data_IF_683879875735
#
_entry.id   IF_683879875735
#
_cell.length_a   1.000
_cell.length_b   1.000
_cell.length_c   1.000
_cell.angle_alpha   90.00
_cell.angle_beta   90.00
_cell.angle_gamma   90.00
#
_symmetry.space_group_name_H-M   'P 1'
#
loop_
_entity.id
_entity.type
_entity.pdbx_description
1 polymer ?
#
# COMPACT_ATOMS: atom_id res chain seq x y z
N UNK A 1 34.74 61.33 -52.03
CA UNK A 1 34.34 62.50 -51.63
C UNK A 1 33.22 62.60 -50.93
N UNK A 2 32.58 61.88 -49.71
CA UNK A 2 31.36 62.84 -48.58
C UNK A 2 31.69 62.24 -47.26
N UNK A 3 31.51 62.83 -46.91
CA UNK A 3 31.97 63.18 -44.69
C UNK A 3 30.84 62.47 -44.30
N UNK A 4 30.19 61.78 -43.59
CA UNK A 4 29.38 61.89 -42.58
C UNK A 4 29.62 61.86 -41.12
N UNK A 5 29.12 62.88 -40.67
CA UNK A 5 29.27 63.28 -39.23
C UNK A 5 28.68 62.22 -38.21
N UNK A 6 29.24 61.95 -37.70
CA UNK A 6 28.41 60.79 -36.35
C UNK A 6 28.24 61.63 -34.98
N UNK A 7 27.00 61.81 -34.22
CA UNK A 7 26.44 62.30 -33.64
C UNK A 7 26.62 61.79 -32.40
N UNK A 8 27.42 61.49 -31.28
CA UNK A 8 27.30 61.27 -29.94
C UNK A 8 26.19 61.50 -29.03
N UNK A 9 25.49 60.45 -28.80
CA UNK A 9 24.46 60.76 -27.66
C UNK A 9 24.72 60.11 -26.56
N UNK A 10 25.43 60.98 -25.88
CA UNK A 10 25.32 61.03 -24.42
C UNK A 10 24.25 60.16 -23.51
N UNK A 11 23.99 58.97 -22.58
CA UNK A 11 23.23 58.42 -22.21
C UNK A 11 23.32 58.65 -20.62
N UNK A 12 22.55 59.90 -19.65
CA UNK A 12 22.97 59.73 -18.34
C UNK A 12 22.70 58.01 -17.56
N UNK A 13 23.12 57.71 -16.63
CA UNK A 13 23.23 56.47 -15.64
C UNK A 13 22.47 57.01 -14.55
N UNK A 14 21.21 56.53 -14.37
CA UNK A 14 20.77 56.72 -12.61
C UNK A 14 21.29 55.97 -12.16
N UNK A 15 21.70 55.80 -10.91
CA UNK A 15 21.77 55.15 -10.19
C UNK A 15 20.74 54.80 -9.49
N UNK A 16 19.87 53.65 -9.42
CA UNK A 16 18.97 53.73 -8.49
C UNK A 16 19.15 52.33 -7.18
N UNK A 17 19.58 52.61 -6.20
CA UNK A 17 20.15 52.03 -4.74
C UNK A 17 18.73 51.44 -4.50
N UNK A 18 19.02 49.97 -4.94
CA UNK A 18 17.91 48.88 -4.50
C UNK A 18 18.78 48.60 -3.17
N UNK A 19 17.39 49.07 -2.26
CA UNK A 19 17.25 48.41 -0.44
C UNK A 19 16.93 46.89 -0.75
N UNK A 20 18.03 46.00 -0.13
CA UNK A 20 17.77 45.03 -0.04
C UNK A 20 16.96 45.21 1.63
N UNK A 21 15.80 44.46 1.52
CA UNK A 21 15.00 43.61 2.03
C UNK A 21 15.41 42.40 3.02
N UNK A 22 15.42 42.10 4.10
CA UNK A 22 16.18 40.59 4.40
C UNK A 22 15.01 40.05 4.05
N UNK A 23 15.20 38.61 3.81
CA UNK A 23 14.13 37.78 3.14
C UNK A 23 13.85 37.32 4.66
N UNK A 24 12.37 37.31 5.05
CA UNK A 24 11.96 36.44 6.09
C UNK A 24 12.05 34.99 5.45
N UNK A 25 12.81 34.15 6.32
CA UNK A 25 12.46 32.97 6.36
C UNK A 25 10.44 31.93 6.26
N UNK A 26 10.32 32.13 5.28
CA UNK A 26 8.84 31.61 5.49
C UNK A 26 9.19 29.99 5.93
N UNK A 27 8.44 30.01 6.90
CA UNK A 27 8.63 28.18 7.46
C UNK A 27 7.56 27.87 6.51
N UNK A 28 8.45 26.56 5.63
CA UNK A 28 7.81 25.66 5.00
C UNK A 28 6.26 25.11 5.50
N UNK A 29 5.02 25.80 4.39
CA UNK A 29 3.87 25.43 4.88
C UNK A 29 4.10 24.05 4.35
N UNK A 30 3.67 22.53 5.60
CA UNK A 30 3.48 21.70 4.94
C UNK A 30 2.09 21.63 4.07
N UNK A 31 2.61 20.94 2.57
CA UNK A 31 1.71 20.91 1.53
C UNK A 31 0.33 20.26 2.33
N UNK A 32 -0.61 20.00 2.50
CA UNK A 32 -2.21 19.36 2.48
C UNK A 32 -1.35 18.10 2.29
N UNK A 33 -1.32 16.99 2.83
CA UNK A 33 -1.51 15.93 2.96
C UNK A 33 -2.34 15.67 1.93
N UNK A 34 -2.52 14.77 0.69
CA UNK A 34 -3.52 14.57 -0.27
C UNK A 34 -4.96 13.75 0.83
N UNK A 35 -5.88 14.39 0.59
CA UNK A 35 -6.79 14.01 1.43
C UNK A 35 -7.10 12.41 0.98
N UNK A 36 -7.43 11.55 2.24
CA UNK A 36 -7.78 10.25 1.95
C UNK A 36 -8.42 9.46 1.08
N UNK A 37 -8.06 8.61 -0.02
CA UNK A 37 -8.73 8.25 -0.82
C UNK A 37 -10.20 7.70 -0.23
N UNK A 38 -11.25 8.11 -1.13
CA UNK A 38 -12.20 7.37 -0.54
C UNK A 38 -12.39 6.26 -0.75
N UNK A 39 -12.85 5.44 0.14
CA UNK A 39 -13.03 4.13 0.14
C UNK A 39 -14.15 3.64 -1.19
N UNK A 40 -13.62 3.02 -2.19
CA UNK A 40 -13.95 2.85 -3.61
C UNK A 40 -15.24 1.29 -3.16
N UNK A 41 -16.65 1.59 -3.19
CA UNK A 41 -17.60 0.90 -3.17
C UNK A 41 -17.71 0.34 -1.61
N UNK A 42 -18.52 0.10 -0.79
CA UNK A 42 -18.92 -0.04 0.39
C UNK A 42 -19.92 1.12 1.26
N UNK A 43 -20.04 0.36 2.39
CA UNK A 43 -20.92 0.91 3.01
C UNK A 43 -19.95 1.17 4.73
N UNK A 44 -19.59 1.83 5.17
CA UNK A 44 -18.80 2.38 6.22
C UNK A 44 -19.78 2.96 7.68
N UNK A 45 -19.88 2.52 9.06
CA UNK A 45 -20.31 3.28 10.10
C UNK A 45 -19.10 3.56 11.18
N UNK A 46 -19.29 4.23 11.66
CA UNK A 46 -18.75 4.00 12.99
C UNK A 46 -19.50 5.04 13.78
N UNK A 47 -19.28 4.42 15.33
CA UNK A 47 -20.27 4.44 16.28
C UNK A 47 -19.80 5.18 17.55
N UNK A 48 -20.32 5.39 18.14
CA UNK A 48 -19.17 5.23 19.61
C UNK A 48 -19.41 4.04 20.68
N UNK A 49 -18.08 3.47 21.31
CA UNK A 49 -18.62 2.40 21.87
C UNK A 49 -17.13 2.29 23.42
N UNK A 50 -18.11 2.52 24.36
CA UNK A 50 -17.39 2.67 25.41
C UNK A 50 -16.73 3.76 25.37
N UNK A 51 -15.28 3.28 25.86
CA UNK A 51 -14.39 5.22 25.85
C UNK A 51 -13.74 5.06 24.57
N UNK A 52 -14.45 4.39 23.54
CA UNK A 52 -13.86 4.42 22.18
C UNK A 52 -14.84 4.99 21.16
N UNK A 53 -14.18 3.99 19.43
CA UNK A 53 -15.24 4.43 18.53
C UNK A 53 -14.61 2.78 18.31
N UNK A 54 -16.04 2.47 17.55
CA UNK A 54 -16.30 0.75 16.51
C UNK A 54 -16.33 1.16 15.37
N UNK A 55 -15.68 0.95 14.35
CA UNK A 55 -15.83 0.96 12.91
C UNK A 55 -16.16 -0.24 12.51
N UNK A 56 -17.17 -0.02 11.50
CA UNK A 56 -17.53 -1.60 10.77
C UNK A 56 -17.85 -1.21 9.35
N UNK A 57 -16.99 -1.87 8.12
CA UNK A 57 -17.27 -1.76 7.02
C UNK A 57 -17.78 -3.21 6.37
N UNK A 58 -18.75 -2.80 5.09
CA UNK A 58 -19.39 -4.02 4.47
C UNK A 58 -19.03 -3.45 2.88
N UNK A 59 -19.45 -4.58 2.03
CA UNK A 59 -18.54 -4.33 0.67
C UNK A 59 -17.72 -3.48 0.28
N UNK A 60 -16.87 -3.80 1.24
CA UNK A 60 -15.41 -3.24 -0.09
C UNK A 60 -14.62 -4.04 -0.13
N UNK A 61 -13.83 -3.52 -0.85
CA UNK A 61 -12.77 -4.40 -1.59
C UNK A 61 -11.68 -4.99 -0.62
N UNK A 62 -11.74 -6.71 -0.68
CA UNK A 62 -10.99 -7.60 -0.02
C UNK A 62 -9.63 -7.34 0.46
N UNK A 63 -9.17 -6.52 -0.40
CA UNK A 63 -7.73 -5.88 -0.14
C UNK A 63 -7.32 -4.55 0.36
N UNK A 64 -8.55 -3.61 0.43
CA UNK A 64 -8.43 -2.50 1.23
C UNK A 64 -8.63 -2.46 2.62
N UNK A 65 -7.36 -1.44 3.00
CA UNK A 65 -6.87 -1.09 4.57
C UNK A 65 -7.71 -0.30 4.54
N UNK A 66 -7.91 0.02 6.28
CA UNK A 66 -8.83 0.93 6.61
C UNK A 66 -8.46 0.89 7.98
N UNK A 67 -9.10 1.78 8.85
CA UNK A 67 -8.88 2.00 10.23
C UNK A 67 -10.05 2.98 10.93
N UNK A 68 -9.79 2.80 12.06
CA UNK A 68 -11.04 3.76 12.59
C UNK A 68 -9.98 5.09 13.27
N UNK A 69 -10.48 6.29 13.09
CA UNK A 69 -9.73 7.64 13.83
C UNK A 69 -10.81 8.24 14.55
N UNK A 70 -10.51 8.73 15.84
CA UNK A 70 -11.50 9.92 16.11
C UNK A 70 -10.78 10.76 17.59
N UNK A 71 -11.57 11.52 17.35
CA UNK A 71 -10.84 12.77 18.43
C UNK A 71 -12.10 12.57 19.91
N UNK A 72 -10.86 12.67 20.97
CA UNK A 72 -11.44 12.63 22.03
C UNK A 72 -11.36 13.78 22.85
N UNK A 73 -12.06 14.20 23.90
CA UNK A 73 -11.93 14.92 24.95
C UNK A 73 -12.33 14.80 26.18
N UNK A 74 -11.01 15.51 27.34
CA UNK A 74 -11.10 15.51 28.80
C UNK A 74 -11.51 16.67 29.19
N UNK A 75 -11.65 16.83 30.61
CA UNK A 75 -11.70 18.44 31.22
C UNK A 75 -10.14 18.48 31.55
N UNK A 76 -9.33 19.65 31.64
CA UNK A 76 -8.33 19.75 32.16
C UNK A 76 -8.85 20.22 33.75
N UNK A 77 -7.45 20.58 34.34
CA UNK A 77 -7.85 20.49 35.66
C UNK A 77 -7.81 22.45 35.90
N UNK A 78 -8.15 22.83 35.10
CA UNK A 78 -8.45 24.44 34.70
C UNK A 78 -10.24 24.57 34.35
N UNK A 79 -10.55 23.67 34.41
CA UNK A 79 -12.11 23.13 33.33
C UNK A 79 -12.09 23.04 31.92
N UNK A 80 -10.66 23.83 31.13
CA UNK A 80 -11.03 23.96 30.29
C UNK A 80 -10.70 22.41 29.27
N UNK A 81 -11.55 22.24 28.18
CA UNK A 81 -11.50 21.25 27.21
C UNK A 81 -10.05 20.76 26.74
N UNK A 82 -9.56 19.68 26.87
CA UNK A 82 -8.44 19.16 25.95
C UNK A 82 -8.97 17.78 25.07
N UNK A 83 -8.18 18.18 24.09
CA UNK A 83 -8.59 17.48 22.74
C UNK A 83 -7.38 16.26 22.49
N UNK A 84 -7.82 14.90 22.16
CA UNK A 84 -6.70 14.02 21.80
C UNK A 84 -7.30 13.23 21.27
N UNK A 85 -6.22 12.53 19.94
CA UNK A 85 -6.50 12.05 18.95
C UNK A 85 -6.43 10.22 19.50
N UNK A 86 -7.25 9.86 18.95
CA UNK A 86 -7.58 8.27 18.72
C UNK A 86 -7.19 7.46 17.54
N UNK A 87 -6.57 6.44 17.65
CA UNK A 87 -6.17 6.03 16.28
C UNK A 87 -6.03 4.34 16.67
N UNK A 88 -7.03 3.91 15.65
CA UNK A 88 -6.77 2.14 15.72
C UNK A 88 -5.99 1.37 14.66
N UNK A 89 -5.79 0.36 14.86
CA UNK A 89 -4.85 -0.46 14.17
C UNK A 89 -5.55 -0.45 12.69
N UNK A 90 -5.06 -0.45 11.38
CA UNK A 90 -5.16 -0.78 10.37
C UNK A 90 -5.75 -2.19 10.42
N UNK A 91 -6.89 -2.66 9.49
CA UNK A 91 -7.50 -3.49 8.77
C UNK A 91 -7.85 -3.96 7.60
N UNK A 92 -8.55 -5.09 7.22
CA UNK A 92 -8.54 -5.24 5.59
C UNK A 92 -9.71 -5.54 5.46
N UNK A 93 -10.52 -5.04 4.05
CA UNK A 93 -11.64 -5.77 3.59
C UNK A 93 -12.84 -5.76 4.57
N UNK A 94 -13.75 -6.37 4.71
CA UNK A 94 -14.80 -6.45 5.65
C UNK A 94 -14.99 -7.20 6.70
N UNK A 95 -14.21 -5.89 7.74
CA UNK A 95 -13.99 -6.48 9.42
C UNK A 95 -14.60 -5.46 10.17
N UNK A 96 -14.06 -5.22 11.33
CA UNK A 96 -14.22 -4.13 12.47
C UNK A 96 -12.62 -4.13 12.80
N UNK A 97 -13.01 -2.67 13.11
CA UNK A 97 -11.95 -1.63 13.75
C UNK A 97 -11.93 -1.32 14.96
N UNK A 98 -11.20 -0.86 16.30
CA UNK A 98 -11.37 0.02 17.17
C UNK A 98 -10.45 0.83 17.43
N UNK A 99 -11.21 2.40 17.69
CA UNK A 99 -10.08 3.14 18.20
C UNK A 99 -10.59 3.78 20.12
N UNK A 100 -9.70 3.26 20.43
CA UNK A 100 -10.02 4.42 21.98
C UNK A 100 -9.42 5.47 22.38
N UNK A 101 -9.82 5.98 23.34
CA UNK A 101 -9.63 7.28 24.16
C UNK A 101 -8.44 6.77 25.26
N UNK A 102 -7.80 7.43 25.28
CA UNK A 102 -6.90 7.27 26.50
C UNK A 102 -7.50 7.88 27.73
N UNK A 103 -6.91 7.25 28.99
CA UNK A 103 -7.15 7.71 30.38
C UNK A 103 -8.97 7.84 30.17
N UNK A 104 -9.27 9.05 31.02
CA UNK A 104 -10.75 9.19 30.82
C UNK A 104 -11.15 10.14 29.85
N UNK A 105 -10.36 10.48 28.44
CA UNK A 105 -10.74 11.01 27.47
C UNK A 105 -12.46 10.42 27.40
N UNK A 106 -13.51 11.10 26.65
CA UNK A 106 -14.61 10.71 26.32
C UNK A 106 -14.45 10.91 24.53
N UNK A 107 -15.04 9.93 23.98
CA UNK A 107 -15.48 9.62 22.77
C UNK A 107 -16.35 11.02 21.82
N UNK A 108 -15.73 11.86 21.26
CA UNK A 108 -16.28 13.22 20.68
C UNK A 108 -17.06 12.74 18.90
N UNK A 109 -16.01 12.70 18.29
CA UNK A 109 -16.33 12.26 16.63
C UNK A 109 -15.48 11.46 16.26
N UNK A 110 -15.75 10.03 15.22
CA UNK A 110 -15.10 9.07 14.71
C UNK A 110 -15.56 9.34 13.18
N UNK A 111 -14.44 8.31 12.44
CA UNK A 111 -14.01 8.75 11.44
C UNK A 111 -13.41 7.32 11.07
N UNK A 112 -13.60 7.46 9.56
CA UNK A 112 -13.07 5.86 8.50
C UNK A 112 -11.84 6.88 8.26
N UNK A 113 -10.57 6.36 8.63
CA UNK A 113 -9.07 6.45 7.98
C UNK A 113 -9.20 5.37 6.55
N UNK A 114 -9.08 5.22 4.97
CA UNK A 114 -8.66 5.00 4.30
C UNK A 114 -7.01 4.73 3.57
N UNK A 115 -6.79 3.65 3.91
CA UNK A 115 -5.21 3.25 2.96
C UNK A 115 -5.65 3.25 1.58
N UNK A 116 -4.14 3.67 0.91
CA UNK A 116 -3.92 3.51 -0.59
C UNK A 116 -5.35 2.64 -1.50
N UNK A 117 -5.46 3.52 -2.43
CA UNK A 117 -6.29 2.66 -2.99
C UNK A 117 -6.14 1.43 -3.71
N UNK A 118 -6.63 0.54 -3.79
CA UNK A 118 -6.72 -1.15 -4.45
C UNK A 118 -6.94 -0.80 -6.15
N UNK A 119 -5.78 -1.27 -6.65
CA UNK A 119 -6.24 -1.49 -8.17
C UNK A 119 -7.20 -2.55 -8.86
N UNK A 120 -7.94 -2.36 -9.20
CA UNK A 120 -9.19 -3.29 -9.77
C UNK A 120 -8.72 -4.85 -10.24
N UNK A 121 -9.21 -5.39 -10.67
CA UNK A 121 -8.90 -6.81 -10.89
C UNK A 121 -9.46 -7.88 -10.21
N UNK A 122 -9.34 -8.85 -10.83
CA UNK A 122 -10.34 -10.56 -10.41
C UNK A 122 -9.41 -11.00 -8.98
N UNK A 123 -10.30 -11.51 -7.65
CA UNK A 123 -10.19 -11.29 -6.83
C UNK A 123 -10.59 -13.46 -6.65
N UNK A 124 -9.87 -13.84 -5.94
CA UNK A 124 -9.70 -15.28 -5.73
C UNK A 124 -8.45 -16.27 -5.16
N UNK A 125 -8.62 -17.19 -5.28
CA UNK A 125 -7.36 -18.18 -5.23
C UNK A 125 -6.38 -18.51 -6.32
N UNK A 126 -4.93 -18.66 -5.97
CA UNK A 126 -4.00 -18.97 -7.07
C UNK A 126 -3.99 -19.97 -6.58
N UNK A 127 -4.16 -21.01 -7.67
CA UNK A 127 -3.39 -22.50 -7.47
C UNK A 127 -2.71 -23.01 -8.52
N UNK A 128 -2.07 -24.01 -7.89
CA UNK A 128 -0.68 -24.10 -8.73
C UNK A 128 0.02 -26.32 -9.04
N UNK A 129 0.75 -26.39 -8.54
CA UNK A 129 1.37 -27.96 -8.47
C UNK A 129 1.09 -28.37 -7.56
N UNK A 130 0.26 -30.09 -8.14
CA UNK A 130 -0.52 -30.66 -7.05
C UNK A 130 -1.46 -30.12 -6.32
N UNK A 131 -2.43 -29.32 -7.18
CA UNK A 131 -3.60 -28.43 -6.52
C UNK A 131 -3.64 -28.20 -5.42
N UNK A 132 -2.49 -27.10 -5.37
CA UNK A 132 -2.14 -26.26 -3.64
C UNK A 132 -2.15 -25.20 -4.19
N UNK A 133 -2.78 -24.44 -3.47
CA UNK A 133 -2.96 -22.94 -3.18
C UNK A 133 -1.65 -22.21 -2.96
N UNK A 134 -1.50 -20.92 -3.10
CA UNK A 134 -0.63 -20.10 -3.12
C UNK A 134 -1.08 -19.23 -1.37
N UNK A 135 -0.39 -19.60 -0.74
CA UNK A 135 -0.86 -19.45 1.05
C UNK A 135 -0.14 -18.04 1.14
N UNK A 136 -0.20 -17.19 2.36
CA UNK A 136 0.59 -16.52 2.89
C UNK A 136 0.63 -17.03 4.77
N UNK A 137 1.90 -17.24 4.36
CA UNK A 137 2.08 -18.43 6.37
C UNK A 137 1.61 -17.77 7.47
N UNK A 138 0.83 -18.04 8.00
CA UNK A 138 0.13 -18.56 9.22
C UNK A 138 -0.96 -17.36 8.73
N UNK A 139 -1.52 -16.81 7.88
CA UNK A 139 -2.23 -15.79 7.66
C UNK A 139 -2.18 -14.32 8.04
N UNK A 140 -1.07 -14.01 8.43
CA UNK A 140 -0.23 -13.00 9.48
C UNK A 140 -0.27 -11.54 7.75
N UNK A 141 -0.53 -10.41 8.63
CA UNK A 141 -0.29 -9.32 7.58
C UNK A 141 1.14 -8.60 7.51
N UNK A 142 1.94 -9.09 8.52
CA UNK A 142 3.67 -8.67 8.29
C UNK A 142 3.95 -8.57 7.29
N UNK A 143 5.19 -7.39 6.92
CA UNK A 143 6.03 -7.07 6.14
C UNK A 143 7.00 -8.18 6.50
N UNK A 144 7.72 -9.36 5.24
CA UNK A 144 8.57 -10.15 5.18
C UNK A 144 7.60 -11.71 5.42
N UNK A 145 6.72 -11.28 5.36
CA UNK A 145 5.88 -13.31 6.29
C UNK A 145 5.83 -13.87 4.52
N UNK A 146 6.42 -14.90 4.77
CA UNK A 146 6.86 -15.56 3.86
C UNK A 146 5.41 -16.41 3.00
N UNK A 147 5.54 -16.30 1.56
CA UNK A 147 4.68 -16.95 0.65
C UNK A 147 5.09 -18.69 0.64
N UNK A 148 4.08 -19.03 0.41
CA UNK A 148 4.39 -20.78 0.49
C UNK A 148 3.15 -21.61 -0.47
N UNK A 149 2.93 -22.56 -0.46
CA UNK A 149 2.06 -23.75 -0.78
C UNK A 149 1.29 -24.02 0.09
N UNK A 150 0.26 -24.67 -0.02
CA UNK A 150 -0.97 -25.04 1.09
C UNK A 150 -2.04 -25.50 0.53
N UNK A 151 -2.26 -26.50 1.29
CA UNK A 151 -3.93 -27.39 0.74
C UNK A 151 -4.68 -26.44 0.15
N UNK A 152 -5.52 -26.00 -0.37
CA UNK A 152 -6.93 -24.88 -0.76
C UNK A 152 -7.33 -25.02 -0.02
N UNK A 153 -7.72 -24.25 1.39
CA UNK A 153 -8.26 -24.27 2.56
C UNK A 153 -9.36 -22.45 1.98
N UNK A 154 -9.44 -21.99 1.38
CA UNK A 154 -10.24 -21.10 0.88
C UNK A 154 -10.55 -19.79 2.08
N UNK A 155 -9.38 -19.73 2.45
CA UNK A 155 -9.31 -18.62 3.56
C UNK A 155 -8.68 -17.61 3.24
N UNK A 156 -8.54 -16.51 4.35
CA UNK A 156 -7.84 -14.71 3.28
C UNK A 156 -6.60 -15.17 3.29
N UNK A 157 -5.58 -15.70 3.71
CA UNK A 157 -4.12 -16.29 3.58
C UNK A 157 -4.28 -16.38 1.75
N UNK A 158 -5.22 -17.21 1.58
CA UNK A 158 -5.30 -17.57 -0.09
C UNK A 158 -6.51 -17.13 -0.27
N UNK A 159 -6.29 -15.83 -0.30
CA UNK A 159 -7.42 -14.75 -1.23
C UNK A 159 -6.31 -13.65 -1.55
N UNK A 160 -6.22 -13.97 -2.56
CA UNK A 160 -5.50 -13.24 -3.67
C UNK A 160 -6.27 -12.59 -4.93
N UNK A 161 -5.53 -10.63 -5.23
CA UNK A 161 -5.95 -9.74 -6.18
C UNK A 161 -4.82 -9.60 -7.15
N UNK A 162 -5.11 -9.98 -8.34
CA UNK A 162 -4.42 -9.65 -9.71
C UNK A 162 -4.67 -8.35 -10.01
N UNK A 163 -3.70 -7.23 -9.98
CA UNK A 163 -4.29 -6.34 -10.23
C UNK A 163 -3.74 -5.47 -11.43
N UNK A 164 -4.79 -4.71 -12.05
CA UNK A 164 -4.09 -4.01 -13.21
C UNK A 164 -3.19 -3.13 -12.95
N UNK A 165 -2.74 -3.05 -12.21
CA UNK A 165 -1.65 -2.24 -12.32
C UNK A 165 -0.04 -3.13 -12.17
N UNK A 166 -0.22 -4.31 -12.47
CA UNK A 166 0.77 -6.11 -12.15
C UNK A 166 1.23 -5.76 -10.99
N UNK A 167 0.22 -5.48 -9.87
CA UNK A 167 0.83 -6.42 -8.69
C UNK A 167 0.09 -7.30 -8.14
N UNK A 168 0.70 -8.42 -7.46
CA UNK A 168 -0.67 -9.43 -6.97
C UNK A 168 -0.63 -9.04 -5.26
N UNK A 169 -1.88 -9.20 -4.71
CA UNK A 169 -2.38 -8.96 -3.63
C UNK A 169 -2.68 -9.91 -2.82
N UNK A 170 -2.42 -9.87 -1.51
CA UNK A 170 -2.56 -10.71 -0.63
C UNK A 170 -2.76 -9.94 1.00
N UNK A 171 -3.75 -9.68 1.82
CA UNK A 171 -3.95 -9.31 3.06
C UNK A 171 -3.68 -7.88 2.85
N UNK A 172 -3.68 -7.19 1.71
CA UNK A 172 -3.65 -5.13 1.91
C UNK A 172 -2.10 -5.54 1.23
N UNK A 173 -0.88 -6.14 1.31
CA UNK A 173 0.52 -6.31 0.83
C UNK A 173 0.61 -6.87 -0.44
N UNK A 174 1.54 -6.59 -1.13
CA UNK A 174 1.69 -7.08 -2.50
C UNK A 174 2.74 -8.27 -2.50
N UNK A 175 2.74 -9.09 -3.11
CA UNK A 175 3.66 -10.41 -3.43
C UNK A 175 4.95 -9.46 -4.08
N UNK A 176 6.30 -9.84 -3.04
CA UNK A 176 7.23 -9.19 -3.08
C UNK A 176 8.40 -10.43 -3.40
N UNK A 177 9.83 -10.14 -4.48
CA UNK A 177 10.49 -10.76 -4.43
C UNK A 177 11.26 -10.48 -3.73
N UNK A 178 11.55 -11.04 -2.28
CA UNK A 178 12.60 -10.89 -1.54
C UNK A 178 13.75 -9.42 -1.59
N UNK A 179 13.99 -8.51 -0.90
CA UNK A 179 15.20 -7.51 -1.37
C UNK A 179 15.45 -7.24 -3.04
N UNK A 180 14.63 -7.63 -3.88
CA UNK A 180 14.54 -6.93 -5.32
C UNK A 180 15.44 -8.30 -6.03
N UNK A 181 16.14 -8.93 -4.88
CA UNK A 181 16.95 -9.91 -5.63
C UNK A 181 16.98 -10.61 -6.94
N UNK A 182 17.46 -10.91 -7.73
CA UNK A 182 17.22 -11.56 -9.17
C UNK A 182 17.41 -12.70 -9.38
N UNK A 183 18.32 -13.15 -8.43
CA UNK A 183 18.96 -14.73 -8.59
C UNK A 183 17.58 -15.93 -8.18
N UNK A 184 18.11 -16.89 -9.35
CA UNK A 184 17.24 -18.20 -9.15
C UNK A 184 17.06 -18.47 -7.39
N UNK A 185 16.12 -19.40 -6.86
CA UNK A 185 16.01 -19.77 -5.47
C UNK A 185 15.74 -18.51 -4.64
N UNK A 186 15.49 -17.00 -4.98
CA UNK A 186 15.14 -16.54 -4.62
C UNK A 186 13.87 -16.25 -3.45
N UNK A 187 13.58 -16.16 -2.13
CA UNK A 187 12.17 -16.03 -1.91
C UNK A 187 11.40 -15.15 -2.24
N UNK A 188 9.98 -15.42 -2.32
CA UNK A 188 9.25 -14.36 -2.59
C UNK A 188 8.30 -14.44 -1.09
N UNK A 189 7.77 -12.97 -0.79
CA UNK A 189 6.70 -12.51 0.39
C UNK A 189 5.76 -11.77 0.52
N UNK A 190 5.10 -11.59 0.88
CA UNK A 190 4.36 -10.12 1.06
C UNK A 190 4.76 -8.92 2.32
N UNK A 191 4.84 -7.64 1.65
CA UNK A 191 5.25 -6.48 1.56
C UNK A 191 4.36 -5.28 1.42
N UNK A 192 4.72 -4.18 2.17
CA UNK A 192 3.96 -3.21 1.82
C UNK A 192 4.07 -3.11 0.45
N UNK A 193 3.32 -2.11 -0.49
CA UNK A 193 2.95 -1.96 -1.51
C UNK A 193 3.98 -0.89 -2.10
N UNK A 194 5.20 -0.78 -2.42
CA UNK A 194 5.81 0.09 -2.66
C UNK A 194 6.32 0.76 -3.83
N UNK A 195 5.25 -0.52 -4.57
CA UNK A 195 5.36 0.38 -6.55
C UNK A 195 7.02 0.25 -6.94
N UNK A 196 8.24 -0.98 -6.45
CA UNK A 196 9.21 -1.95 -6.75
C UNK A 196 8.68 -2.23 -7.47
N UNK A 197 10.31 -2.62 -8.60
CA UNK A 197 9.96 -3.97 -9.59
C UNK A 197 9.84 -5.14 -9.38
N UNK A 198 10.47 -5.63 -7.54
CA UNK A 198 10.02 -6.39 -7.31
C UNK A 198 8.59 -7.09 -6.74
N UNK A 199 7.43 -6.02 -7.50
CA UNK A 199 6.02 -6.50 -6.67
C UNK A 199 5.79 -6.12 -8.05
N UNK A 200 6.28 -6.33 -9.58
CA UNK A 200 5.50 -6.38 -10.85
C UNK A 200 5.61 -7.77 -11.30
N UNK A 201 4.49 -8.50 -11.67
CA UNK A 201 4.09 -9.74 -12.06
C UNK A 201 3.29 -9.49 -13.46
N UNK A 202 3.84 -10.49 -13.94
CA UNK A 202 3.13 -10.59 -15.36
C UNK A 202 2.66 -11.91 -15.45
N UNK A 203 1.26 -11.94 -15.34
CA UNK A 203 0.41 -13.42 -16.12
C UNK A 203 0.91 -13.80 -17.94
N UNK A 204 1.43 -14.85 -17.84
CA UNK A 204 1.59 -15.17 -19.16
C UNK A 204 0.63 -16.29 -19.76
N UNK A 205 0.32 -16.29 -21.35
CA UNK A 205 -0.40 -17.26 -21.76
C UNK A 205 -0.39 -18.87 -21.45
N UNK A 206 0.96 -19.28 -21.25
CA UNK A 206 1.59 -20.43 -20.56
C UNK A 206 0.93 -20.89 -19.40
N UNK A 207 1.06 -20.08 -18.55
CA UNK A 207 0.40 -20.13 -16.81
C UNK A 207 1.38 -19.54 -16.08
N UNK A 208 2.41 -19.41 -16.71
CA UNK A 208 3.61 -18.49 -15.71
C UNK A 208 3.42 -17.19 -15.33
N UNK A 209 3.81 -16.61 -13.72
CA UNK A 209 3.89 -15.72 -13.48
C UNK A 209 5.06 -15.23 -13.67
N UNK A 210 5.63 -14.46 -14.65
CA UNK A 210 6.73 -13.32 -14.63
C UNK A 210 7.10 -12.01 -13.54
N UNK A 211 7.79 -12.27 -13.14
CA UNK A 211 8.41 -11.22 -12.34
C UNK A 211 9.39 -10.03 -13.44
N UNK A 212 9.02 -9.52 -13.99
CA UNK A 212 9.57 -8.41 -15.06
C UNK A 212 11.28 -7.65 -14.70
N UNK A 213 11.48 -7.48 -13.39
CA UNK A 213 12.65 -6.76 -12.96
C UNK A 213 13.73 -7.93 -12.83
N UNK A 214 13.20 -9.51 -12.22
CA UNK A 214 14.60 -10.38 -12.62
C UNK A 214 14.37 -11.00 -13.82
N UNK A 215 13.11 -11.19 -14.46
CA UNK A 215 13.06 -12.18 -15.66
C UNK A 215 13.10 -13.74 -15.57
N UNK A 216 12.56 -13.65 -14.32
CA UNK A 216 11.95 -15.28 -13.55
C UNK A 216 11.13 -15.19 -13.06
N UNK A 217 10.38 -16.60 -13.44
CA UNK A 217 9.17 -16.82 -12.92
C UNK A 217 8.75 -17.32 -11.37
N UNK A 218 7.30 -17.25 -11.06
CA UNK A 218 6.92 -17.45 -9.61
C UNK A 218 7.31 -19.23 -10.27
N UNK A 219 7.76 -19.86 -8.52
CA UNK A 219 8.43 -21.24 -8.56
C UNK A 219 7.77 -21.75 -7.21
N UNK A 220 7.66 -23.02 -7.44
CA UNK A 220 7.51 -23.73 -6.19
C UNK A 220 8.50 -24.95 -6.31
N UNK A 221 9.24 -23.91 -5.54
CA UNK A 221 11.13 -24.34 -5.54
C UNK A 221 11.15 -26.21 -5.42
N UNK A 222 12.08 -26.57 -5.85
CA UNK A 222 11.78 -27.74 -5.54
C UNK A 222 10.94 -29.40 -6.25
N UNK A 223 9.79 -28.57 -6.90
CA UNK A 223 8.52 -29.13 -6.83
C UNK A 223 8.11 -30.06 -5.81
N UNK A 224 8.18 -29.05 -4.84
CA UNK A 224 7.18 -30.03 -3.61
C UNK A 224 5.74 -30.18 -3.75
N UNK A 225 5.32 -31.06 -2.93
CA UNK A 225 3.70 -31.17 -2.72
C UNK A 225 3.74 -30.85 -0.97
N UNK A 226 4.79 -30.49 -0.76
CA UNK A 226 4.71 -30.51 0.75
C UNK A 226 4.04 -29.31 1.62
N UNK A 227 3.13 -28.92 2.18
CA UNK A 227 2.54 -27.61 2.99
C UNK A 227 3.17 -27.32 3.37
N UNK A 228 3.53 -25.46 3.61
CA UNK A 228 4.46 -24.86 4.24
C UNK A 228 6.01 -24.57 3.20
N UNK A 229 5.60 -25.14 1.89
CA UNK A 229 7.32 -24.69 0.52
C UNK A 229 7.00 -23.41 0.93
N UNK A 230 8.00 -22.87 0.84
CA UNK A 230 7.93 -21.27 0.40
C UNK A 230 8.00 -21.28 -1.17
N UNK A 231 7.34 -20.42 -1.57
CA UNK A 231 7.60 -20.04 -3.60
C UNK A 231 8.87 -19.32 -3.38
N UNK A 232 9.16 -19.10 -4.59
CA UNK A 232 10.57 -18.34 -5.00
C UNK A 232 10.31 -17.72 -6.01
N UNK A 233 11.54 -17.44 -6.82
CA UNK A 233 11.82 -17.16 -8.17
C UNK A 233 12.85 -17.92 -9.64
N UNK A 234 12.66 -18.60 -10.35
CA UNK A 234 13.57 -19.18 -11.29
C UNK A 234 13.46 -19.26 -12.33
N UNK A 235 14.37 -19.17 -13.36
CA UNK A 235 14.57 -19.32 -14.49
C UNK A 235 13.28 -19.88 -15.57
N UNK A 236 12.55 -19.23 -16.12
CA UNK A 236 10.78 -19.42 -16.57
C UNK A 236 11.56 -20.79 -17.81
N UNK A 237 10.94 -21.98 -17.04
CA UNK A 237 11.59 -23.19 -17.39
C UNK A 237 10.04 -24.15 -17.98
N UNK A 238 8.97 -23.05 -18.40
CA UNK A 238 7.82 -24.07 -18.59
C UNK A 238 7.02 -25.19 -17.65
N UNK A 239 7.96 -25.74 -16.77
CA UNK A 239 7.56 -26.67 -16.24
C UNK A 239 6.10 -26.68 -15.04
N UNK A 240 6.06 -27.29 -14.64
CA UNK A 240 4.38 -27.77 -13.86
C UNK A 240 4.50 -26.63 -12.61
N UNK A 241 6.02 -26.63 -12.24
CA UNK A 241 5.95 -26.20 -10.70
C UNK A 241 5.60 -24.65 -11.23
N UNK A 242 6.11 -24.36 -11.95
CA UNK A 242 5.56 -22.68 -12.55
C UNK A 242 4.24 -22.05 -13.35
N UNK A 243 3.16 -23.34 -13.34
CA UNK A 243 1.96 -23.04 -13.88
C UNK A 243 0.80 -22.81 -13.06
N UNK A 244 0.20 -21.97 -12.87
CA UNK A 244 -0.40 -21.03 -12.10
C UNK A 244 -1.84 -20.93 -12.47
N UNK A 245 -3.11 -21.05 -12.09
CA UNK A 245 -4.25 -21.10 -12.42
C UNK A 245 -4.69 -19.61 -11.46
N UNK A 246 -4.62 -18.79 -12.07
CA UNK A 246 -5.10 -16.65 -11.36
C UNK A 246 -6.61 -16.94 -11.37
N UNK A 247 -6.70 -15.81 -10.35
CA UNK A 247 -8.38 -15.59 -10.64
C UNK A 247 -8.64 -14.94 -11.57
N UNK A 248 -10.01 -15.23 -12.56
CA UNK A 248 -10.53 -14.63 -13.11
C UNK A 248 -11.75 -13.84 -13.29
#
# INVERSE_FOLDING_TARGET
>A
MRRTTSVFATALLAAAAALTAPAAAGAAENAPSAAPAALTAGSCTVTRAGLGFLGTCTDIDPMQTWRVAGTCQTIGTNGIPVYSAANGSWVTGNTRATATCFGTAMPLSGWIVSGPAVPAGPVGRISGYADKCVDVRGGTNGNNTPVQIWDCLGNAAQTWKVGTDGTVRALGKCLDVQGGNTGNATLVQIYDCNGSGAQQWQARPDGSLLNPQSGRCLDDLGYSTTNGNQLGIWDCNGAANQVWHLPV
#
